data_IF_254027833944
#
_entry.id   IF_254027833944
#
_cell.length_a   1.000
_cell.length_b   1.000
_cell.length_c   1.000
_cell.angle_alpha   90.00
_cell.angle_beta   90.00
_cell.angle_gamma   90.00
#
_symmetry.space_group_name_H-M   'P 1'
#
loop_
_entity.id
_entity.type
_entity.pdbx_description
1 polymer ?
#
# COMPACT_ATOMS: atom_id res chain seq x y z
N UNK A 1 -2.83 2.61 6.33
CA UNK A 1 -2.06 3.56 5.13
C UNK A 1 -2.70 4.00 4.34
N UNK A 2 -3.29 3.26 3.14
CA UNK A 2 -3.44 3.32 1.79
C UNK A 2 -4.29 4.48 1.99
N UNK A 3 -5.60 4.51 2.75
CA UNK A 3 -6.82 5.23 3.29
C UNK A 3 -5.86 6.71 3.50
N UNK A 4 -5.03 6.97 4.30
CA UNK A 4 -4.22 8.13 4.75
C UNK A 4 -3.92 8.84 3.51
N UNK A 5 -3.07 8.02 2.25
CA UNK A 5 -2.21 8.36 1.32
C UNK A 5 -3.18 9.21 -0.21
N UNK A 6 -4.60 8.14 0.07
CA UNK A 6 -5.56 8.30 -0.99
C UNK A 6 -6.49 9.14 -0.56
N UNK A 7 -6.91 9.56 0.46
CA UNK A 7 -7.85 10.52 0.98
C UNK A 7 -6.97 12.28 0.72
N UNK A 8 -5.56 12.25 1.58
CA UNK A 8 -4.81 13.07 1.44
C UNK A 8 -4.38 13.56 -0.12
N UNK A 9 -4.43 12.77 -0.74
CA UNK A 9 -3.72 12.83 -1.94
C UNK A 9 -5.17 13.50 -3.22
N UNK A 10 -6.65 12.67 -2.81
CA UNK A 10 -7.75 12.97 -3.24
C UNK A 10 -8.37 14.41 -3.17
N UNK A 11 -7.87 14.94 -1.45
CA UNK A 11 -8.06 16.21 -0.99
C UNK A 11 -7.00 17.40 -1.61
N UNK A 12 -6.05 17.17 -1.62
CA UNK A 12 -5.14 17.87 -2.66
C UNK A 12 -5.68 18.43 -3.98
N UNK A 13 -5.62 17.31 -5.27
CA UNK A 13 -6.10 17.16 -6.41
C UNK A 13 -7.37 17.56 -6.54
N UNK A 14 -8.46 17.49 -5.55
CA UNK A 14 -9.92 17.54 -5.78
C UNK A 14 -10.49 18.58 -4.53
N UNK A 15 -11.54 17.45 -3.66
CA UNK A 15 -12.03 18.22 -2.45
C UNK A 15 -12.16 16.99 -1.86
N UNK A 16 -12.52 17.35 -0.14
CA UNK A 16 -12.98 16.63 0.69
C UNK A 16 -14.17 15.52 0.47
N UNK A 17 -15.24 15.90 -0.14
CA UNK A 17 -15.80 15.34 -0.66
C UNK A 17 -15.81 13.65 -1.57
N UNK A 18 -15.27 14.35 -2.38
CA UNK A 18 -14.58 13.20 -3.43
C UNK A 18 -13.46 12.53 -2.63
N UNK A 19 -12.89 12.83 -1.92
CA UNK A 19 -12.35 11.94 -1.18
C UNK A 19 -12.86 10.77 0.15
N UNK A 20 -13.87 11.32 0.51
CA UNK A 20 -14.67 10.69 1.44
C UNK A 20 -15.56 9.38 0.15
N UNK A 21 -16.04 9.76 -0.90
CA UNK A 21 -16.48 8.69 -1.87
C UNK A 21 -15.41 7.75 -2.36
N UNK A 22 -14.15 8.29 -2.98
CA UNK A 22 -13.41 7.75 -2.76
C UNK A 22 -12.93 6.11 -1.69
N UNK A 23 -12.52 6.76 -0.39
CA UNK A 23 -12.84 6.04 0.46
C UNK A 23 -13.77 4.91 0.63
N UNK A 24 -14.76 5.23 0.64
CA UNK A 24 -15.84 4.59 1.00
C UNK A 24 -16.00 3.18 -0.17
N UNK A 25 -15.63 3.79 -1.16
CA UNK A 25 -15.58 2.66 -2.16
C UNK A 25 -14.34 1.64 -1.71
N UNK A 26 -13.03 2.07 -1.20
CA UNK A 26 -11.82 1.10 -0.76
C UNK A 26 -12.33 0.02 0.23
N UNK A 27 -13.82 0.64 1.21
CA UNK A 27 -14.00 -0.44 1.71
C UNK A 27 -14.97 -1.34 1.75
N UNK A 28 -15.69 -1.58 0.29
CA UNK A 28 -16.09 -2.16 -0.16
C UNK A 28 -14.76 -4.00 0.13
N UNK A 29 -13.67 -3.71 0.18
CA UNK A 29 -12.11 -4.42 -0.12
C UNK A 29 -11.95 -4.60 1.60
N UNK A 30 -11.13 -5.64 1.93
CA UNK A 30 -10.84 -6.16 3.31
C UNK A 30 -9.72 -4.92 3.75
N UNK A 31 -10.44 -4.27 4.68
CA UNK A 31 -9.06 -3.52 5.33
C UNK A 31 -8.59 -3.88 6.32
N UNK A 32 -7.31 -4.38 6.29
CA UNK A 32 -6.26 -4.37 7.13
C UNK A 32 -5.88 -3.35 8.60
N UNK A 33 -6.35 -3.34 9.48
CA UNK A 33 -5.62 -2.87 10.38
C UNK A 33 -4.36 -2.09 10.45
N UNK A 34 -3.68 -1.39 10.27
CA UNK A 34 -1.84 -1.08 10.82
C UNK A 34 -2.21 -1.06 12.73
N UNK A 35 -2.16 -2.51 13.21
CA UNK A 35 -1.60 -2.11 14.62
C UNK A 35 -0.19 -2.45 14.76
N UNK A 36 0.38 -2.59 15.95
CA UNK A 36 1.90 -2.96 16.21
C UNK A 36 2.76 -3.73 15.55
N UNK A 37 1.94 -5.05 15.95
CA UNK A 37 2.22 -6.02 15.08
C UNK A 37 2.81 -5.72 13.22
N UNK A 38 2.03 -5.39 12.94
CA UNK A 38 1.86 -5.06 11.37
C UNK A 38 2.90 -4.15 11.80
N UNK A 39 3.15 -2.97 12.11
CA UNK A 39 4.17 -1.53 12.46
C UNK A 39 5.47 -2.28 12.77
N UNK A 40 6.25 -3.37 13.47
CA UNK A 40 7.43 -3.71 13.86
C UNK A 40 7.32 -4.60 12.45
N UNK A 41 6.66 -5.43 11.59
CA UNK A 41 7.12 -6.54 11.06
C UNK A 41 7.46 -5.44 9.85
N UNK A 42 6.77 -4.28 9.23
CA UNK A 42 6.97 -3.02 8.47
C UNK A 42 8.20 -2.60 8.58
N UNK A 43 8.83 -2.19 10.00
CA UNK A 43 9.94 -1.62 10.54
C UNK A 43 11.54 -2.85 9.51
N UNK A 44 11.09 -4.29 9.87
CA UNK A 44 12.02 -5.11 9.42
C UNK A 44 12.22 -5.73 7.88
N UNK A 45 11.04 -5.45 7.61
CA UNK A 45 10.97 -5.57 6.36
C UNK A 45 11.47 -4.05 5.65
N UNK A 46 11.27 -3.08 5.75
CA UNK A 46 11.78 -1.64 5.48
C UNK A 46 13.38 -1.57 5.74
N UNK A 47 13.89 -2.45 6.60
CA UNK A 47 15.65 -2.62 6.60
C UNK A 47 15.95 -3.94 5.95
N UNK A 48 15.03 -4.81 5.60
CA UNK A 48 15.53 -5.64 4.87
C UNK A 48 15.48 -5.56 3.01
N UNK A 49 14.77 -4.81 2.90
CA UNK A 49 14.50 -4.98 1.70
C UNK A 49 15.00 -3.32 1.33
N UNK A 50 15.05 -2.45 1.88
CA UNK A 50 15.60 -0.79 1.78
C UNK A 50 14.20 -0.25 1.05
N UNK A 51 13.02 -0.54 1.67
CA UNK A 51 11.88 -0.43 0.91
C UNK A 51 11.47 1.33 2.09
N UNK A 52 11.12 2.71 1.74
CA UNK A 52 10.50 3.50 2.17
C UNK A 52 9.57 2.68 3.36
N UNK A 53 9.49 3.78 4.76
CA UNK A 53 7.91 3.27 5.73
C UNK A 53 6.49 3.01 5.22
N UNK A 54 6.06 3.59 4.12
CA UNK A 54 4.84 2.92 3.39
C UNK A 54 5.00 2.11 2.62
N UNK A 55 6.31 1.55 1.75
CA UNK A 55 6.25 0.94 1.29
C UNK A 55 5.99 -0.51 1.62
N UNK A 56 7.09 -0.59 2.50
CA UNK A 56 7.23 -1.42 3.79
C UNK A 56 6.31 -1.94 4.56
N UNK A 57 5.08 -1.00 5.26
CA UNK A 57 3.84 -1.57 5.10
C UNK A 57 2.62 -2.22 4.77
N UNK A 58 2.56 -1.55 3.07
CA UNK A 58 1.70 -2.35 2.38
C UNK A 58 2.36 -3.98 1.78
N UNK A 59 3.73 -4.09 2.20
CA UNK A 59 4.29 -5.13 1.46
C UNK A 59 4.30 -6.24 2.67
N UNK A 60 4.43 -5.51 4.23
CA UNK A 60 4.01 -6.31 5.22
C UNK A 60 2.36 -6.93 5.37
N UNK A 61 2.01 -5.75 4.68
CA UNK A 61 0.45 -6.24 4.88
C UNK A 61 0.07 -7.69 3.99
N UNK A 62 0.67 -7.23 3.06
CA UNK A 62 0.07 -8.55 2.23
C UNK A 62 1.32 -9.75 2.51
N UNK A 63 2.17 -9.90 3.17
CA UNK A 63 2.71 -10.75 3.84
C UNK A 63 2.30 -11.74 4.96
N UNK A 64 1.56 -10.18 5.99
CA UNK A 64 0.80 -11.12 6.98
C UNK A 64 -0.15 -11.54 6.48
N UNK A 65 -0.91 -11.10 5.46
CA UNK A 65 -2.06 -11.99 5.13
C UNK A 65 -2.36 -13.24 4.23
N UNK A 66 -0.72 -13.43 3.90
CA UNK A 66 -0.55 -14.41 2.65
C UNK A 66 -0.80 -14.33 1.15
N UNK A 67 -1.12 -13.06 0.68
CA UNK A 67 -1.56 -12.63 -0.69
C UNK A 67 -0.69 -12.01 -1.14
N UNK A 68 -0.33 -12.17 -2.76
CA UNK A 68 0.01 -11.16 -3.44
C UNK A 68 0.06 -9.68 -3.68
N UNK A 69 1.18 -9.04 -3.52
CA UNK A 69 1.06 -8.00 -3.52
C UNK A 69 0.56 -7.25 -5.56
N UNK A 70 0.13 -6.74 -5.55
CA UNK A 70 0.06 -6.64 -6.97
C UNK A 70 0.33 -4.70 -7.23
N UNK A 71 1.25 -4.79 -8.23
CA UNK A 71 1.65 -3.37 -8.31
C UNK A 71 2.71 -3.30 -9.61
N UNK A 72 2.67 -1.41 -10.18
CA UNK A 72 3.35 -1.06 -10.92
C UNK A 72 4.33 -0.45 -10.43
N UNK A 73 4.92 -0.52 -9.39
CA UNK A 73 5.97 0.45 -8.96
C UNK A 73 7.48 -0.57 -8.45
N UNK A 74 8.09 -0.22 -9.36
CA UNK A 74 9.34 -0.53 -9.24
C UNK A 74 10.18 -0.94 -7.83
N UNK A 75 9.95 -0.31 -7.35
CA UNK A 75 10.43 -0.24 -5.75
C UNK A 75 10.02 -1.69 -5.35
N UNK A 76 9.45 -2.60 -6.21
CA UNK A 76 8.43 -3.83 -5.53
C UNK A 76 9.10 -4.85 -6.15
N UNK A 77 9.98 -4.70 -7.31
CA UNK A 77 10.01 -4.99 -8.43
C UNK A 77 11.12 -6.37 -7.46
N UNK A 78 10.80 -7.82 -8.21
CA UNK A 78 11.63 -8.45 -7.57
C UNK A 78 11.33 -9.44 -6.41
N UNK A 79 10.46 -8.60 -5.60
CA UNK A 79 10.19 -8.92 -4.21
C UNK A 79 9.61 -10.25 -4.15
N UNK A 80 9.44 -10.65 -3.20
CA UNK A 80 8.47 -12.23 -3.07
C UNK A 80 7.41 -11.90 -2.80
N UNK A 81 6.63 -12.94 -3.63
CA UNK A 81 5.14 -12.85 -3.45
C UNK A 81 4.76 -10.89 -3.83
N UNK A 82 5.28 -10.96 -5.22
CA UNK A 82 4.96 -9.65 -5.85
C UNK A 82 4.50 -9.77 -7.62
N UNK A 83 3.81 -9.22 -7.56
CA UNK A 83 3.02 -9.68 -9.16
C UNK A 83 3.27 -8.12 -9.41
N UNK A 84 4.43 -7.98 -9.98
CA UNK A 84 5.03 -6.62 -10.98
C UNK A 84 4.58 -6.45 -12.56
N UNK A 85 3.66 -5.68 -12.24
CA UNK A 85 3.26 -4.66 -13.78
C UNK A 85 3.75 -3.41 -14.48
N UNK A 86 4.66 -3.90 -15.39
CA UNK A 86 5.45 -2.65 -16.19
C UNK A 86 4.41 -1.77 -16.65
N UNK A 87 4.58 -0.07 -16.49
CA UNK A 87 4.04 0.52 -16.64
C UNK A 87 3.96 0.81 -18.44
N UNK A 88 3.30 1.03 -19.23
CA UNK A 88 3.18 0.62 -20.65
C UNK A 88 3.61 2.12 -20.93
N UNK A 89 4.74 2.43 -21.80
CA UNK A 89 5.48 3.52 -22.34
C UNK A 89 4.14 3.80 -23.08
N UNK A 90 3.38 5.07 -22.89
CA UNK A 90 2.67 5.83 -23.52
C UNK A 90 3.05 7.29 -24.01
#
# INVERSE_FOLDING_TARGET
>A
MQQYELYRWVCRERNEATALDVIAITEQGTVITLDTGLALLAADMASQFKLAAMDAMIYSTAQQTGVELITSDRHFKDLPEVCYFSKAIS
#
